data_IF_750950633585
#
_entry.id   IF_750950633585
#
_cell.length_a   1.000
_cell.length_b   1.000
_cell.length_c   1.000
_cell.angle_alpha   90.00
_cell.angle_beta   90.00
_cell.angle_gamma   90.00
#
_symmetry.space_group_name_H-M   'P 1'
#
loop_
_entity.id
_entity.type
_entity.pdbx_description
1 polymer ?
#
# COMPACT_ATOMS: atom_id res chain seq x y z
N UNK A 1 7.46 -1.95 18.13
CA UNK A 1 5.73 -1.68 18.44
C UNK A 1 5.81 -2.73 19.43
N UNK A 2 5.45 -4.63 18.84
CA UNK A 2 4.63 -5.19 19.50
C UNK A 2 5.22 -5.49 20.72
N UNK A 3 6.65 -4.75 20.81
CA UNK A 3 7.53 -4.84 21.95
C UNK A 3 7.20 -4.20 23.15
N UNK A 4 6.65 -2.76 22.68
CA UNK A 4 6.26 -1.66 23.26
C UNK A 4 4.82 -1.77 24.11
N UNK A 5 4.22 -2.63 23.21
CA UNK A 5 2.87 -3.14 23.60
C UNK A 5 2.91 -4.44 24.63
N UNK A 6 3.72 -5.10 24.67
CA UNK A 6 3.73 -6.66 25.13
C UNK A 6 4.22 -5.39 27.01
N UNK A 7 5.15 -4.33 26.76
CA UNK A 7 5.75 -3.69 27.60
C UNK A 7 4.43 -2.91 28.67
N UNK A 8 3.74 -2.83 28.01
CA UNK A 8 2.78 -1.88 28.20
C UNK A 8 1.19 -2.39 29.16
N UNK A 9 1.81 -3.98 28.84
CA UNK A 9 0.18 -4.75 29.52
C UNK A 9 0.72 -4.92 31.18
N UNK A 10 -0.33 -4.70 31.70
CA UNK A 10 0.02 -5.31 33.52
C UNK A 10 -0.30 -6.54 33.70
N UNK A 11 0.76 -7.21 34.00
CA UNK A 11 1.13 -8.37 34.38
C UNK A 11 1.09 -9.33 33.08
N UNK A 12 2.09 -8.79 31.81
CA UNK A 12 2.36 -8.99 30.69
C UNK A 12 2.81 -10.71 30.87
N UNK A 13 1.92 -11.43 30.27
CA UNK A 13 2.01 -12.67 29.78
C UNK A 13 1.69 -13.27 28.03
N UNK A 14 2.47 -14.03 28.02
CA UNK A 14 2.19 -14.60 26.59
C UNK A 14 0.40 -14.75 26.05
N UNK A 15 0.47 -15.55 26.80
CA UNK A 15 -1.12 -16.00 26.31
C UNK A 15 -2.28 -14.93 26.59
N UNK A 16 -2.26 -13.71 27.31
CA UNK A 16 -3.00 -12.13 27.29
C UNK A 16 -2.62 -11.51 25.91
N UNK A 17 -1.00 -11.28 25.73
CA UNK A 17 -0.74 -10.77 24.61
C UNK A 17 -1.70 -11.42 23.70
N UNK A 18 -1.57 -13.08 23.50
CA UNK A 18 -1.97 -13.47 22.09
C UNK A 18 -3.88 -13.50 22.40
N UNK A 19 -4.55 -13.49 22.84
CA UNK A 19 -5.52 -13.28 23.56
C UNK A 19 -5.89 -11.66 23.09
N UNK A 20 -5.19 -10.89 23.19
CA UNK A 20 -5.03 -9.00 22.70
C UNK A 20 -5.10 -9.25 21.01
N UNK A 21 -4.09 -9.98 20.54
CA UNK A 21 -4.12 -10.16 18.75
C UNK A 21 -5.18 -10.90 18.65
N UNK A 22 -5.85 -11.84 19.34
CA UNK A 22 -6.86 -12.59 18.22
C UNK A 22 -7.77 -11.75 18.36
N UNK A 23 -8.47 -11.14 19.36
CA UNK A 23 -9.34 -9.96 19.52
C UNK A 23 -9.25 -9.43 18.55
N UNK A 24 -8.27 -8.43 18.67
CA UNK A 24 -8.01 -7.38 17.79
C UNK A 24 -8.16 -7.96 15.63
N UNK A 25 -7.48 -8.85 15.78
CA UNK A 25 -7.49 -9.44 14.60
C UNK A 25 -9.47 -9.45 14.02
N UNK A 26 -10.01 -10.80 15.13
CA UNK A 26 -11.28 -10.83 14.83
C UNK A 26 -12.31 -9.58 14.45
N UNK A 27 -11.81 -8.44 15.27
CA UNK A 27 -12.70 -7.42 14.81
C UNK A 27 -12.55 -6.90 13.48
N UNK A 28 -11.18 -6.45 13.50
CA UNK A 28 -10.34 -5.97 12.15
C UNK A 28 -11.15 -6.80 10.64
N UNK A 29 -11.13 -8.53 11.22
CA UNK A 29 -11.74 -9.00 9.79
C UNK A 29 -13.30 -8.75 9.60
N UNK A 30 -13.82 -8.65 11.01
CA UNK A 30 -15.16 -8.22 10.57
C UNK A 30 -15.21 -7.17 10.12
N UNK A 31 -14.80 -6.63 10.53
CA UNK A 31 -14.92 -4.46 9.59
C UNK A 31 -14.67 -5.09 8.29
N UNK A 32 -13.50 -5.93 7.94
CA UNK A 32 -12.79 -5.96 6.78
C UNK A 32 -14.05 -6.52 5.52
N UNK A 33 -14.33 -7.60 6.42
CA UNK A 33 -15.87 -8.41 5.64
C UNK A 33 -17.44 -7.43 5.03
N UNK A 34 -17.47 -6.91 6.43
CA UNK A 34 -18.10 -5.44 6.34
C UNK A 34 -18.25 -4.97 5.11
N UNK A 35 -17.01 -4.02 5.64
CA UNK A 35 -16.82 -2.73 4.23
C UNK A 35 -16.75 -3.53 2.80
N UNK A 36 -16.01 -4.20 2.57
CA UNK A 36 -15.78 -4.86 1.74
C UNK A 36 -17.03 -5.61 0.92
N UNK A 37 -17.29 -6.20 1.06
CA UNK A 37 -19.05 -6.95 1.27
C UNK A 37 -19.97 -5.93 0.42
N UNK A 38 -20.43 -5.00 1.65
CA UNK A 38 -20.92 -3.46 1.04
C UNK A 38 -20.72 -2.95 -0.10
N UNK A 39 -18.97 -2.95 0.14
CA UNK A 39 -18.67 -1.89 -0.95
C UNK A 39 -18.76 -2.66 -2.72
N UNK A 40 -18.27 -3.88 -2.50
CA UNK A 40 -18.32 -4.87 -3.40
C UNK A 40 -20.00 -4.84 -4.17
N UNK A 41 -21.13 -4.73 -3.59
CA UNK A 41 -22.20 -4.84 -3.77
C UNK A 41 -23.13 -3.59 -4.37
N UNK A 42 -22.23 -2.18 -3.67
CA UNK A 42 -22.69 -1.34 -4.02
C UNK A 42 -22.16 -0.71 -5.45
N UNK A 43 -21.18 -1.23 -5.37
CA UNK A 43 -20.41 -0.98 -7.46
C UNK A 43 -20.18 -2.09 -8.54
N UNK A 44 -21.18 -3.26 -7.79
CA UNK A 44 -20.63 -4.83 -8.51
C UNK A 44 -20.93 -4.06 -10.31
N UNK A 45 -21.70 -3.45 -10.73
CA UNK A 45 -21.87 -3.22 -12.34
C UNK A 45 -20.92 -2.14 -12.56
N UNK A 46 -19.51 -0.80 -11.76
CA UNK A 46 -18.79 0.17 -12.68
C UNK A 46 -17.56 -0.64 -12.91
N UNK A 47 -16.99 -0.48 -13.47
CA UNK A 47 -15.59 -0.59 -13.46
C UNK A 47 -14.59 -0.60 -12.23
N UNK A 48 -14.43 -1.66 -11.38
CA UNK A 48 -13.71 -1.28 -10.22
C UNK A 48 -12.64 -0.60 -10.66
N UNK A 49 -11.87 1.00 -9.56
CA UNK A 49 -10.95 1.64 -9.57
C UNK A 49 -10.29 1.15 -8.17
N UNK A 50 -8.79 1.21 -7.96
CA UNK A 50 -8.00 0.81 -7.21
C UNK A 50 -8.60 1.67 -5.82
N UNK A 51 -8.84 2.82 -5.53
CA UNK A 51 -9.85 3.71 -4.70
C UNK A 51 -11.37 3.81 -4.95
N UNK A 52 -11.84 3.40 -4.31
CA UNK A 52 -13.74 2.91 -3.70
C UNK A 52 -14.31 4.34 -4.08
N UNK A 53 -13.33 5.32 -2.92
CA UNK A 53 -13.53 6.52 -3.04
C UNK A 53 -14.00 7.38 -4.53
N UNK A 54 -12.95 7.18 -5.15
CA UNK A 54 -13.07 7.97 -6.49
C UNK A 54 -14.80 7.39 -7.51
N UNK A 55 -15.28 6.68 -7.04
CA UNK A 55 -16.41 5.88 -7.44
C UNK A 55 -17.75 6.40 -7.17
N UNK A 56 -17.82 7.43 -6.00
CA UNK A 56 -18.62 7.67 -5.16
C UNK A 56 -19.05 9.14 -5.64
N UNK A 57 -20.88 9.41 -5.91
CA UNK A 57 -21.27 10.38 -6.96
C UNK A 57 -20.79 11.96 -5.36
N UNK A 58 -20.71 13.11 -6.37
CA UNK A 58 -20.39 13.87 -5.98
C UNK A 58 -21.40 14.47 -5.14
N UNK A 59 -21.19 14.12 -3.48
CA UNK A 59 -21.88 14.95 -2.51
C UNK A 59 -21.89 15.38 -1.43
N UNK A 60 -22.14 15.96 -0.35
CA UNK A 60 -21.50 16.58 1.20
C UNK A 60 -21.04 15.38 1.72
N UNK A 61 -21.86 14.54 2.00
CA UNK A 61 -21.25 12.80 2.33
C UNK A 61 -20.11 12.09 1.89
N UNK A 62 -20.20 12.43 0.36
CA UNK A 62 -18.72 11.62 0.04
C UNK A 62 -17.60 12.69 -0.10
N UNK A 63 -18.20 13.81 -0.30
CA UNK A 63 -16.77 15.08 0.17
C UNK A 63 -16.06 15.02 1.43
N UNK A 64 -17.00 14.94 2.69
CA UNK A 64 -16.51 14.52 4.02
C UNK A 64 -16.17 13.21 4.03
N UNK A 65 -16.10 11.81 3.30
CA UNK A 65 -15.57 11.07 3.63
C UNK A 65 -14.47 11.06 3.11
N UNK A 66 -14.03 12.18 1.99
CA UNK A 66 -12.50 11.86 1.06
C UNK A 66 -11.49 12.97 1.64
N UNK A 67 -12.12 13.66 2.69
CA UNK A 67 -11.56 14.83 3.69
C UNK A 67 -10.88 14.04 4.57
N UNK A 68 -12.10 13.11 5.12
CA UNK A 68 -11.67 12.50 6.55
C UNK A 68 -10.84 11.47 6.50
N UNK A 69 -10.75 10.65 5.05
CA UNK A 69 -9.96 9.60 4.38
C UNK A 69 -8.29 10.29 4.53
N UNK A 70 -8.40 11.51 3.64
CA UNK A 70 -6.87 12.45 3.59
C UNK A 70 -6.44 12.77 4.87
N UNK A 71 -7.07 13.45 5.48
CA UNK A 71 -6.98 13.93 7.20
C UNK A 71 -6.11 12.59 7.49
N UNK A 72 -7.17 11.43 7.78
CA UNK A 72 -6.24 9.93 8.31
C UNK A 72 -4.46 9.97 7.90
N UNK A 73 -4.90 9.45 6.56
CA UNK A 73 -3.74 9.53 5.90
C UNK A 73 -2.48 10.25 6.17
N UNK A 74 -2.76 11.91 6.36
CA UNK A 74 -2.10 13.34 7.19
C UNK A 74 -1.24 12.37 8.53
N UNK A 75 -2.26 12.09 9.64
CA UNK A 75 -1.75 12.03 10.47
C UNK A 75 -1.48 10.42 10.41
N UNK A 76 -1.58 9.58 9.91
CA UNK A 76 -0.90 8.30 9.94
C UNK A 76 0.73 8.15 9.42
N UNK A 77 1.12 9.04 8.29
CA UNK A 77 2.48 9.04 7.77
C UNK A 77 3.43 9.70 8.87
N UNK A 78 3.43 10.70 9.28
CA UNK A 78 4.31 10.95 10.39
C UNK A 78 4.59 9.62 11.22
N UNK A 79 3.18 9.62 12.10
CA UNK A 79 3.35 8.05 13.12
C UNK A 79 3.86 7.34 12.26
N UNK A 80 3.87 6.13 11.15
CA UNK A 80 4.98 5.43 10.63
C UNK A 80 6.04 6.02 10.60
N UNK A 81 6.46 7.15 10.44
CA UNK A 81 8.04 7.62 10.10
C UNK A 81 8.70 7.53 11.34
N UNK A 82 8.02 7.45 12.58
CA UNK A 82 8.93 7.87 13.56
C UNK A 82 9.50 6.24 14.00
N UNK A 83 8.79 5.09 13.89
CA UNK A 83 9.10 3.71 13.88
C UNK A 83 10.23 3.37 12.87
N UNK A 84 9.88 4.08 11.56
CA UNK A 84 10.79 3.73 10.58
C UNK A 84 12.12 4.68 10.78
N UNK A 85 12.04 5.62 11.05
CA UNK A 85 13.23 6.66 11.48
C UNK A 85 14.46 5.43 12.53
N UNK A 86 13.30 4.89 13.29
CA UNK A 86 14.36 4.27 14.48
C UNK A 86 14.57 3.60 14.13
N UNK A 87 14.16 2.64 12.69
CA UNK A 87 14.79 1.10 12.31
C UNK A 87 15.91 1.25 11.77
N UNK A 88 15.72 2.31 10.64
CA UNK A 88 17.00 3.15 9.66
C UNK A 88 18.06 3.67 10.61
N UNK A 89 18.23 4.07 11.67
CA UNK A 89 19.11 4.62 12.18
C UNK A 89 19.92 3.65 12.50
N UNK A 90 19.03 2.66 13.29
CA UNK A 90 19.85 1.51 14.20
C UNK A 90 20.48 0.47 12.95
N UNK A 91 19.89 0.59 11.67
CA UNK A 91 20.36 -0.62 10.67
C UNK A 91 21.51 0.35 10.09
N UNK A 92 21.34 1.86 9.86
CA UNK A 92 22.82 2.20 9.50
C UNK A 92 24.15 2.62 10.03
N UNK A 93 23.60 3.11 11.97
CA UNK A 93 24.78 3.43 12.49
C UNK A 93 24.99 2.35 13.56
N UNK A 94 24.34 1.35 13.39
CA UNK A 94 24.90 -0.02 14.37
C UNK A 94 25.93 -0.95 13.37
N UNK A 95 25.90 -0.33 12.21
CA UNK A 95 27.56 -0.82 11.47
C UNK A 95 28.55 0.28 11.56
N UNK A 96 27.83 1.41 11.71
CA UNK A 96 28.63 2.78 12.04
C UNK A 96 29.67 2.57 13.37
N UNK A 97 29.37 2.10 14.15
CA UNK A 97 29.21 2.35 15.65
C UNK A 97 30.41 1.17 15.66
N UNK A 98 30.22 0.28 15.07
CA UNK A 98 31.80 -0.64 14.80
C UNK A 98 32.57 -0.52 13.89
N UNK A 99 32.05 0.41 12.96
CA UNK A 99 33.66 1.28 12.63
C UNK A 99 34.23 2.10 13.34
N UNK A 100 33.41 2.90 13.97
CA UNK A 100 34.16 3.93 14.83
C UNK A 100 35.00 3.27 16.28
N UNK A 101 34.49 1.98 16.66
CA UNK A 101 35.29 1.52 17.60
C UNK A 101 36.92 1.30 17.32
N UNK A 102 37.35 1.57 15.86
CA UNK A 102 38.34 1.37 15.60
C UNK A 102 39.47 2.51 15.39
N UNK A 103 38.44 4.07 15.16
CA UNK A 103 39.45 4.57 15.54
C UNK A 103 38.98 5.35 16.31
N UNK A 104 39.79 5.70 17.18
CA UNK A 104 39.13 6.51 18.80
C UNK A 104 38.68 7.65 18.52
N UNK A 105 37.99 8.05 18.09
CA UNK A 105 37.13 9.53 17.71
C UNK A 105 36.45 9.93 19.33
N UNK A 106 37.18 10.50 20.02
CA UNK A 106 36.44 10.92 21.41
C UNK A 106 35.49 12.35 20.79
N UNK A 107 34.29 11.95 20.30
CA UNK A 107 33.37 12.90 20.01
C UNK A 107 31.64 12.33 20.20
N UNK A 108 31.46 12.27 21.20
CA UNK A 108 30.26 11.75 22.14
C UNK A 108 28.95 12.37 21.55
N UNK A 109 29.14 13.36 20.54
CA UNK A 109 27.64 13.92 20.02
C UNK A 109 27.00 13.44 18.32
N UNK A 110 25.98 12.84 18.55
CA UNK A 110 25.45 12.10 17.14
C UNK A 110 25.38 13.81 16.61
N UNK A 111 25.60 13.85 15.69
CA UNK A 111 24.98 15.29 15.05
C UNK A 111 23.71 15.06 14.38
N UNK A 112 23.59 16.28 15.46
CA UNK A 112 21.85 16.36 14.94
C UNK A 112 21.43 16.51 13.60
N UNK A 113 22.00 17.19 12.57
CA UNK A 113 22.40 17.06 11.30
C UNK A 113 22.19 16.14 10.15
N UNK A 114 22.84 14.59 10.96
CA UNK A 114 22.55 13.41 10.40
C UNK A 114 21.23 12.80 10.69
N UNK A 115 20.66 12.95 11.85
CA UNK A 115 18.88 12.55 12.18
C UNK A 115 18.30 13.33 11.26
N UNK A 116 18.17 14.76 10.96
CA UNK A 116 17.13 15.40 10.30
C UNK A 116 17.58 15.30 8.59
N UNK A 117 18.73 14.95 7.94
CA UNK A 117 19.17 14.24 6.56
C UNK A 117 17.99 12.92 6.81
N UNK A 118 18.09 12.17 7.59
CA UNK A 118 17.35 10.62 7.72
C UNK A 118 16.18 11.16 7.46
N UNK A 119 15.17 12.12 8.29
CA UNK A 119 14.24 12.19 7.98
C UNK A 119 13.52 12.90 6.61
N UNK A 120 14.39 13.70 6.24
CA UNK A 120 14.71 14.55 4.78
C UNK A 120 14.10 13.36 3.45
N UNK A 121 15.15 12.42 3.87
CA UNK A 121 15.77 10.96 3.22
C UNK A 121 14.25 10.26 2.77
N UNK A 122 13.97 9.84 4.00
CA UNK A 122 12.67 9.01 4.15
C UNK A 122 11.41 9.97 3.36
N UNK A 123 11.26 10.85 3.76
CA UNK A 123 10.30 11.66 3.25
C UNK A 123 10.13 12.20 1.85
N UNK A 124 11.63 12.31 1.36
CA UNK A 124 12.22 12.72 -0.01
C UNK A 124 11.63 11.84 -1.21
N UNK A 125 12.52 10.18 -0.36
CA UNK A 125 11.81 9.12 -1.01
C UNK A 125 10.57 8.69 -1.20
N UNK A 126 9.94 9.00 -0.28
CA UNK A 126 8.62 8.56 -0.18
C UNK A 126 7.53 9.41 -1.10
N UNK A 127 8.04 10.82 -1.18
CA UNK A 127 7.52 11.77 -2.44
C UNK A 127 7.33 11.52 -3.67
N UNK A 128 8.98 10.85 -4.20
CA UNK A 128 9.18 10.19 -5.33
C UNK A 128 8.46 9.02 -5.32
N UNK A 129 8.25 8.33 -4.89
CA UNK A 129 7.46 6.54 -4.94
C UNK A 129 6.41 7.57 -5.60
N UNK A 130 5.39 8.51 -4.44
CA UNK A 130 4.34 8.45 -4.84
C UNK A 130 3.94 9.54 -5.79
N UNK A 131 4.90 10.04 -6.55
CA UNK A 131 4.62 10.72 -8.05
C UNK A 131 5.20 9.88 -9.06
N UNK A 132 6.21 9.22 -9.04
CA UNK A 132 6.09 8.40 -9.95
C UNK A 132 5.10 7.14 -10.33
N UNK A 133 4.44 6.95 -8.93
CA UNK A 133 3.66 5.87 -9.20
C UNK A 133 1.72 6.20 -8.70
N UNK A 134 1.08 6.74 -9.38
CA UNK A 134 0.28 7.47 -9.29
C UNK A 134 -1.10 6.01 -8.88
N UNK A 135 -0.91 5.06 -8.57
CA UNK A 135 -2.11 3.85 -8.32
C UNK A 135 -1.76 2.74 -7.19
N UNK A 136 -2.47 3.42 -5.99
CA UNK A 136 -2.25 2.61 -4.43
C UNK A 136 -2.62 1.11 -4.71
N UNK A 137 -3.38 0.62 -5.63
CA UNK A 137 -3.90 -0.67 -5.92
C UNK A 137 -2.57 -1.51 -6.18
N UNK A 138 -1.49 -0.97 -7.15
CA UNK A 138 -0.68 -1.25 -7.97
C UNK A 138 0.74 -0.88 -6.54
N UNK A 139 0.58 -0.14 -5.85
CA UNK A 139 1.83 0.19 -4.94
C UNK A 139 1.31 -1.06 -3.61
N UNK A 140 0.11 -1.34 -2.88
CA UNK A 140 -0.41 -2.15 -2.30
C UNK A 140 -0.25 -3.91 -2.63
N UNK A 141 -0.64 -4.07 -3.77
CA UNK A 141 -0.17 -4.85 -4.67
C UNK A 141 0.96 -5.24 -4.11
N UNK A 142 2.38 -4.40 -4.79
CA UNK A 142 3.76 -5.21 -4.98
C UNK A 142 4.03 -5.02 -4.01
N UNK A 143 3.81 -3.69 -2.43
CA UNK A 143 4.57 -4.40 -1.07
C UNK A 143 4.27 -5.58 -0.76
N UNK A 144 2.74 -5.38 -0.94
CA UNK A 144 1.79 -7.23 -0.24
C UNK A 144 2.52 -8.82 -0.86
N UNK A 145 3.02 -8.17 -2.28
CA UNK A 145 3.39 -9.84 -2.72
C UNK A 145 4.73 -9.41 -2.50
N UNK A 146 5.76 -8.88 -2.22
CA UNK A 146 7.07 -8.64 -2.04
C UNK A 146 7.42 -8.52 -0.20
N UNK A 147 7.15 -7.71 0.65
CA UNK A 147 7.24 -6.96 1.90
C UNK A 147 6.57 -8.06 2.86
N UNK A 148 5.58 -7.92 2.52
CA UNK A 148 3.93 -8.72 2.92
C UNK A 148 4.63 -9.96 2.97
N UNK A 149 5.24 -11.02 1.91
CA UNK A 149 5.38 -12.35 1.89
C UNK A 149 6.68 -12.49 2.80
N UNK A 150 7.78 -11.31 2.64
CA UNK A 150 8.89 -11.71 3.36
C UNK A 150 9.11 -11.54 5.30
N UNK A 151 8.21 -11.01 5.50
CA UNK A 151 7.74 -10.65 6.90
C UNK A 151 6.86 -11.73 7.15
N UNK A 152 5.90 -12.04 6.95
CA UNK A 152 4.75 -12.65 7.29
C UNK A 152 5.19 -14.53 6.98
N UNK A 153 5.47 -14.95 5.87
CA UNK A 153 6.24 -16.31 5.53
C UNK A 153 7.50 -16.44 5.88
N UNK A 154 8.23 -15.87 5.05
CA UNK A 154 9.82 -16.43 5.04
C UNK A 154 10.32 -16.03 6.45
N UNK A 155 10.04 -14.67 7.14
CA UNK A 155 10.96 -14.19 7.91
C UNK A 155 10.44 -15.39 9.33
N UNK A 156 9.15 -15.51 9.92
CA UNK A 156 9.07 -16.86 10.95
C UNK A 156 9.87 -17.96 10.28
N UNK A 157 9.22 -18.65 9.16
CA UNK A 157 9.99 -19.91 8.55
C UNK A 157 11.05 -20.12 8.84
N UNK A 158 12.44 -19.35 8.57
CA UNK A 158 13.74 -18.98 8.52
C UNK A 158 13.86 -19.06 10.27
N UNK A 159 13.46 -18.00 11.19
CA UNK A 159 13.44 -18.03 12.25
C UNK A 159 13.34 -19.49 13.05
N UNK A 160 12.27 -20.48 12.49
CA UNK A 160 11.74 -21.42 13.04
C UNK A 160 12.82 -23.34 12.46
N UNK A 161 13.73 -22.49 11.31
CA UNK A 161 14.46 -23.52 10.71
C UNK A 161 15.93 -23.25 11.08
N UNK A 162 16.28 -22.03 11.66
CA UNK A 162 17.54 -21.46 12.25
C UNK A 162 17.37 -22.25 14.38
N UNK A 163 16.32 -22.11 14.27
CA UNK A 163 15.97 -22.42 16.06
C UNK A 163 15.74 -24.08 16.41
N UNK A 164 15.28 -24.63 15.12
CA UNK A 164 15.12 -26.29 15.31
C UNK A 164 15.96 -26.90 14.63
N UNK A 165 16.86 -27.07 15.56
CA UNK A 165 18.15 -28.18 15.32
C UNK A 165 17.99 -29.91 15.04
N UNK A 166 16.53 -30.67 15.08
CA UNK A 166 16.21 -31.56 14.90
C UNK A 166 15.27 -31.99 13.34
N UNK A 167 15.65 -32.93 12.61
CA UNK A 167 14.69 -33.35 11.94
C UNK A 167 13.68 -33.79 11.95
N UNK A 168 12.70 -32.81 12.32
CA UNK A 168 11.26 -33.14 12.60
C UNK A 168 10.19 -32.75 11.21
N UNK A 169 9.19 -33.56 11.19
CA UNK A 169 8.38 -33.56 10.23
C UNK A 169 7.58 -31.42 10.61
N UNK A 170 7.67 -30.91 11.39
CA UNK A 170 7.33 -29.61 11.28
C UNK A 170 8.72 -28.59 10.95
N UNK A 171 10.24 -29.12 10.45
CA UNK A 171 11.09 -28.37 9.80
C UNK A 171 10.94 -29.17 8.34
N UNK A 172 10.50 -29.81 8.09
CA UNK A 172 10.26 -30.07 6.38
C UNK A 172 8.54 -28.84 6.41
N UNK A 173 8.13 -29.03 7.50
CA UNK A 173 6.83 -27.85 7.07
C UNK A 173 6.76 -26.70 6.67
N UNK A 174 8.28 -25.89 7.59
CA UNK A 174 8.83 -24.62 7.94
C UNK A 174 9.28 -24.59 6.15
N UNK A 175 10.18 -25.97 6.08
CA UNK A 175 10.92 -25.51 4.78
C UNK A 175 9.65 -25.57 3.32
N UNK A 176 9.17 -26.30 3.46
CA UNK A 176 7.67 -26.37 2.30
C UNK A 176 7.02 -24.66 2.53
N UNK A 177 7.16 -24.50 3.39
CA UNK A 177 5.91 -22.81 3.60
C UNK A 177 7.24 -21.53 3.20
N UNK A 178 8.49 -21.62 3.52
CA UNK A 178 9.70 -21.04 2.59
C UNK A 178 9.59 -21.22 1.13
N UNK A 179 9.47 -22.35 0.56
CA UNK A 179 9.68 -22.69 -0.77
C UNK A 179 8.14 -22.17 -1.30
N UNK A 180 6.84 -22.14 -0.52
CA UNK A 180 5.89 -21.63 -1.39
C UNK A 180 5.78 -20.17 -0.98
N UNK A 181 6.04 -19.77 -0.12
CA UNK A 181 6.11 -18.44 0.49
C UNK A 181 6.90 -17.91 -0.85
N UNK A 182 8.33 -18.22 -1.23
CA UNK A 182 9.34 -17.36 -3.13
C UNK A 182 8.46 -17.79 -3.82
N UNK A 183 7.19 -19.06 -4.37
CA UNK A 183 6.57 -19.17 -5.32
C UNK A 183 5.57 -18.06 -5.13
N UNK A 184 4.37 -17.71 -4.21
CA UNK A 184 3.93 -16.71 -4.07
C UNK A 184 4.38 -15.59 -4.39
N UNK A 185 5.26 -14.88 -4.40
CA UNK A 185 6.19 -14.02 -4.03
C UNK A 185 6.44 -13.65 -5.88
N UNK A 186 6.84 -14.59 -6.36
CA UNK A 186 7.29 -14.37 -7.62
C UNK A 186 6.22 -14.05 -8.17
N UNK A 187 5.24 -15.41 -8.36
CA UNK A 187 3.96 -15.15 -8.44
C UNK A 187 3.39 -13.97 -8.75
N UNK A 188 2.69 -13.74 -7.32
CA UNK A 188 2.58 -12.42 -6.84
C UNK A 188 2.59 -11.06 -7.68
N UNK A 189 4.25 -10.99 -7.42
CA UNK A 189 5.02 -10.12 -8.01
C UNK A 189 4.96 -9.98 -9.97
N UNK A 190 4.76 -11.04 -10.16
CA UNK A 190 4.80 -11.11 -12.16
C UNK A 190 2.89 -10.62 -12.08
N UNK A 191 1.54 -10.95 -11.48
CA UNK A 191 0.86 -10.56 -11.57
C UNK A 191 0.18 -9.07 -11.31
N UNK A 192 0.76 -8.53 -10.40
CA UNK A 192 0.62 -7.19 -10.15
C UNK A 192 1.58 -5.90 -11.41
N UNK A 193 2.40 -7.30 -11.79
CA UNK A 193 3.55 -6.18 -12.70
C UNK A 193 2.22 -5.92 -14.16
N UNK A 194 1.68 -7.54 -14.38
CA UNK A 194 0.89 -7.74 -15.55
C UNK A 194 -0.40 -6.56 -15.45
N UNK A 195 -1.01 -6.41 -14.06
CA UNK A 195 -2.27 -5.82 -14.35
C UNK A 195 -1.54 -4.57 -14.12
N UNK A 196 -0.37 -3.58 -14.00
CA UNK A 196 -0.22 -2.42 -14.11
C UNK A 196 0.22 -2.52 -16.00
N UNK A 197 0.82 -2.97 -16.80
CA UNK A 197 0.51 -3.07 -18.21
C UNK A 197 -1.06 -2.63 -18.77
N UNK A 198 -1.53 -3.50 -18.58
CA UNK A 198 -3.21 -3.34 -18.69
C UNK A 198 -3.77 -1.72 -18.69
N UNK A 199 -3.58 -1.75 -17.15
CA UNK A 199 -3.40 -0.04 -17.04
C UNK A 199 -2.93 0.77 -17.21
N UNK A 200 -1.81 1.00 -17.74
CA UNK A 200 -1.69 1.73 -18.26
C UNK A 200 -1.34 2.04 -19.96
N UNK A 201 -1.87 0.91 -20.34
CA UNK A 201 -2.28 0.88 -22.26
C UNK A 201 -3.88 1.19 -21.88
N UNK A 202 -4.62 0.93 -21.09
CA UNK A 202 -6.15 0.97 -21.34
C UNK A 202 -6.35 2.71 -20.81
N UNK A 203 -5.33 2.97 -19.76
CA UNK A 203 -5.51 4.56 -19.60
C UNK A 203 -4.87 5.54 -20.47
N UNK A 204 -3.78 5.08 -21.33
CA UNK A 204 -3.39 5.92 -22.83
C UNK A 204 -3.78 6.05 -23.70
N UNK A 205 -4.82 4.83 -23.89
CA UNK A 205 -5.96 4.83 -25.07
C UNK A 205 -6.65 5.31 -24.96
N UNK A 206 -7.68 5.20 -23.80
CA UNK A 206 -8.62 6.39 -23.31
C UNK A 206 -8.38 7.99 -23.57
N UNK A 207 -7.33 8.11 -23.26
CA UNK A 207 -6.24 10.02 -23.13
C UNK A 207 -6.24 10.41 -24.69
N UNK A 208 -5.79 9.34 -25.42
CA UNK A 208 -5.41 9.83 -26.96
C UNK A 208 -7.02 9.61 -27.59
N UNK A 209 -8.55 8.75 -27.25
CA UNK A 209 -9.66 8.66 -27.35
C UNK A 209 -9.94 10.29 -27.37
N UNK A 210 -9.96 10.96 -26.11
CA UNK A 210 -10.67 12.21 -25.72
C UNK A 210 -9.83 12.85 -26.05
N UNK A 211 -8.92 12.99 -26.51
CA UNK A 211 -8.12 14.18 -27.32
C UNK A 211 -8.53 13.69 -28.83
N UNK A 212 -8.56 13.17 -29.53
CA UNK A 212 -9.12 12.97 -30.63
C UNK A 212 -10.36 13.16 -30.86
N UNK A 213 -11.46 12.93 -29.83
CA UNK A 213 -12.94 13.27 -29.93
C UNK A 213 -13.26 15.19 -30.25
N UNK A 214 -12.64 15.33 -28.69
CA UNK A 214 -12.49 17.39 -29.27
C UNK A 214 -12.19 17.89 -30.77
N UNK A 215 -10.88 17.32 -31.26
CA UNK A 215 -10.87 17.48 -32.51
C UNK A 215 -11.82 17.12 -33.60
N UNK A 216 -12.26 16.00 -33.34
CA UNK A 216 -13.93 15.60 -34.89
C UNK A 216 -14.75 16.78 -34.35
N UNK A 217 -14.72 17.11 -32.77
CA UNK A 217 -16.28 17.50 -32.44
C UNK A 217 -16.07 19.23 -32.91
N UNK A 218 -14.83 19.48 -33.06
CA UNK A 218 -14.42 21.15 -34.01
C UNK A 218 -14.53 20.77 -35.07
N UNK A 219 -14.06 19.70 -35.91
CA UNK A 219 -14.48 19.64 -37.39
C UNK A 219 -15.93 19.57 -37.59
N UNK A 220 -16.47 18.76 -37.15
CA UNK A 220 -17.87 18.81 -37.39
C UNK A 220 -18.94 20.22 -37.07
N UNK A 221 -18.26 21.01 -35.89
CA UNK A 221 -18.94 22.12 -35.89
C UNK A 221 -18.55 23.28 -36.91
N UNK A 222 -17.39 23.38 -37.85
CA UNK A 222 -17.24 24.27 -38.72
C UNK A 222 -17.52 24.05 -40.09
N UNK A 223 -18.09 22.62 -40.33
CA UNK A 223 -18.65 22.51 -41.19
C UNK A 223 -20.34 23.04 -41.80
N UNK A 224 -20.43 23.89 -42.90
CA UNK A 224 -21.59 24.93 -42.98
C UNK A 224 -22.41 23.68 -43.59
N UNK A 225 -22.41 22.95 -44.08
CA UNK A 225 -23.60 21.74 -44.43
C UNK A 225 -24.64 21.10 -43.26
N UNK A 226 -24.07 21.20 -41.85
CA UNK A 226 -24.66 20.55 -40.60
C UNK A 226 -25.73 21.55 -40.10
N UNK A 227 -25.55 22.73 -40.59
CA UNK A 227 -26.30 23.75 -39.81
C UNK A 227 -27.87 23.98 -40.07
N UNK A 228 -28.53 23.03 -41.22
CA UNK A 228 -29.74 22.56 -41.45
C UNK A 228 -30.06 21.18 -41.29
N UNK A 229 -29.21 20.49 -40.29
CA UNK A 229 -30.42 19.42 -39.75
C UNK A 229 -31.01 19.65 -38.31
N UNK A 230 -31.80 19.86 -37.88
CA UNK A 230 -32.03 19.67 -36.57
C UNK A 230 -32.58 18.25 -36.19
N UNK A 231 -30.95 17.83 -35.36
CA UNK A 231 -31.35 16.39 -34.73
C UNK A 231 -32.65 16.64 -33.16
N UNK A 232 -33.49 15.91 -33.61
CA UNK A 232 -34.41 16.09 -32.10
C UNK A 232 -33.87 15.60 -31.01
N UNK A 233 -34.04 16.30 -29.69
CA UNK A 233 -34.08 15.79 -28.64
C UNK A 233 -35.05 14.82 -28.36
N UNK A 234 -34.02 13.78 -28.37
CA UNK A 234 -34.44 12.46 -27.50
C UNK A 234 -34.39 12.44 -26.57
N UNK A 235 -35.19 12.49 -25.87
CA UNK A 235 -35.07 12.27 -24.41
C UNK A 235 -34.81 10.50 -24.26
N UNK A 236 -34.66 9.90 -23.71
CA UNK A 236 -34.48 8.61 -22.88
C UNK A 236 -33.22 8.61 -21.66
N UNK A 237 -33.70 8.33 -20.22
CA UNK A 237 -34.48 7.65 -19.65
C UNK A 237 -34.03 6.20 -20.48
N UNK A 238 -33.22 5.43 -19.52
CA UNK A 238 -33.21 3.94 -19.21
C UNK A 238 -31.84 3.69 -18.47
N UNK A 239 -32.67 3.86 -17.46
CA UNK A 239 -32.51 2.32 -16.66
C UNK A 239 -31.55 1.42 -16.00
#
# INVERSE_FOLDING_TARGET
QIFEIYQAIPNASLEKMNDLIRKAVNICTGVYIFVGGFGYIAFCRETFTGNILMSFPSSLMSEVIKIGFVLSVAFSFPLIIFPCRASLYSLLYKRLQTYALHEGATDKYIPEGRFKSLTFLIVFVSLVTGVMIPNIELVLGLVGSTIGIMICVVFPAMCFICVSTKNTNERILAQLMLFVGVIVMVLGTYANLYAMEEISVKSVVTEKIIIKEPEILKIVQEDPALKMIDIPKTSNKLL
#
